data_IF_619394959236
#
_entry.id   IF_619394959236
#
_cell.length_a   1.000
_cell.length_b   1.000
_cell.length_c   1.000
_cell.angle_alpha   90.00
_cell.angle_beta   90.00
_cell.angle_gamma   90.00
#
_symmetry.space_group_name_H-M   'P 1'
#
loop_
_entity.id
_entity.type
_entity.pdbx_description
1 polymer ?
#
# COMPACT_ATOMS: atom_id res chain seq x y z
N UNK A 1 -11.00 -7.10 -24.28
CA UNK A 1 -10.11 -7.47 -25.55
C UNK A 1 -10.32 -8.44 -26.63
N UNK A 2 -10.63 -8.05 -28.01
CA UNK A 2 -10.51 -8.47 -28.51
C UNK A 2 -9.17 -9.72 -28.60
N UNK A 3 -10.26 -11.29 -29.45
CA UNK A 3 -9.08 -12.33 -28.73
C UNK A 3 -7.80 -12.71 -29.97
N UNK A 4 -7.39 -11.04 -30.69
CA UNK A 4 -6.41 -10.73 -31.76
C UNK A 4 -5.56 -9.89 -31.26
N UNK A 5 -5.58 -9.42 -29.89
CA UNK A 5 -4.63 -8.35 -29.83
C UNK A 5 -4.10 -9.31 -28.56
N UNK A 6 -2.28 -9.26 -29.33
CA UNK A 6 -1.25 -9.40 -28.30
C UNK A 6 -1.41 -9.38 -27.14
N UNK A 7 -1.26 -10.09 -26.25
CA UNK A 7 -1.36 -9.62 -24.71
C UNK A 7 0.25 -9.98 -24.19
N UNK A 8 0.85 -8.42 -24.18
CA UNK A 8 2.29 -8.55 -23.25
C UNK A 8 2.43 -9.44 -22.22
N UNK A 9 3.55 -9.95 -22.61
CA UNK A 9 3.50 -11.04 -21.60
C UNK A 9 5.65 -10.56 -20.97
N UNK A 10 5.85 -11.23 -20.00
CA UNK A 10 7.03 -11.12 -19.54
C UNK A 10 7.35 -11.96 -18.10
N UNK A 11 8.77 -12.09 -17.80
CA UNK A 11 9.00 -13.16 -16.62
C UNK A 11 8.64 -12.55 -15.13
N UNK A 12 8.26 -13.16 -14.17
CA UNK A 12 8.05 -12.88 -12.90
C UNK A 12 9.02 -13.46 -12.04
N UNK A 13 9.98 -12.66 -12.14
CA UNK A 13 11.29 -13.63 -11.23
C UNK A 13 11.43 -12.83 -9.85
N UNK A 14 11.14 -13.65 -8.82
CA UNK A 14 11.35 -13.21 -7.47
C UNK A 14 12.65 -12.86 -6.91
N UNK A 15 13.39 -11.56 -6.03
CA UNK A 15 14.49 -11.85 -5.91
C UNK A 15 14.58 -11.14 -4.21
N UNK A 16 15.54 -11.61 -4.11
CA UNK A 16 15.95 -10.77 -2.64
C UNK A 16 16.98 -9.48 -2.40
N UNK A 17 17.08 -8.51 -2.16
CA UNK A 17 18.17 -7.13 -1.76
C UNK A 17 19.23 -8.14 -1.39
N UNK A 18 20.39 -8.62 -0.66
CA UNK A 18 21.10 -9.03 -0.56
C UNK A 18 21.34 -7.96 1.05
N UNK A 19 21.75 -8.67 2.07
CA UNK A 19 21.65 -8.48 3.31
C UNK A 19 23.05 -8.24 3.92
N UNK A 20 24.00 -7.91 2.69
CA UNK A 20 25.68 -8.23 2.78
C UNK A 20 26.11 -7.08 3.60
N UNK A 21 27.22 -6.36 4.07
CA UNK A 21 27.72 -5.30 4.79
C UNK A 21 27.92 -4.28 3.51
N UNK A 22 27.08 -4.28 2.87
CA UNK A 22 26.89 -2.80 2.07
C UNK A 22 26.25 -1.76 2.11
N UNK A 23 26.66 -0.56 2.56
CA UNK A 23 25.68 0.47 2.55
C UNK A 23 24.01 0.37 1.75
N UNK A 24 23.04 0.48 2.49
CA UNK A 24 21.98 0.22 1.33
C UNK A 24 20.97 -1.10 1.23
N UNK A 25 21.87 -2.46 1.80
CA UNK A 25 21.10 -3.61 1.44
C UNK A 25 20.03 -3.44 2.65
N UNK A 26 19.02 -3.87 2.14
CA UNK A 26 17.85 -3.77 3.12
C UNK A 26 17.23 -5.15 3.01
N UNK A 27 17.42 -5.72 2.62
CA UNK A 27 16.37 -7.41 2.31
C UNK A 27 15.40 -7.50 2.07
N UNK A 28 15.07 -6.16 0.94
CA UNK A 28 13.53 -6.51 0.20
C UNK A 28 13.43 -7.29 -0.51
N UNK A 29 12.18 -8.10 -0.70
CA UNK A 29 11.62 -8.49 -1.61
C UNK A 29 11.12 -7.95 -2.54
N UNK A 30 11.72 -8.37 -4.21
CA UNK A 30 10.89 -7.82 -4.82
C UNK A 30 11.04 -8.75 -6.49
N UNK A 31 10.20 -7.72 -7.30
CA UNK A 31 10.25 -8.78 -9.07
C UNK A 31 11.94 -7.65 -9.66
N UNK A 32 12.19 -8.93 -10.22
CA UNK A 32 13.27 -8.68 -11.01
C UNK A 32 13.18 -7.45 -11.99
N UNK A 33 11.91 -7.54 -12.11
CA UNK A 33 11.12 -6.74 -13.68
C UNK A 33 10.58 -5.93 -13.28
N UNK A 34 10.48 -4.34 -13.77
CA UNK A 34 9.49 -3.41 -13.86
C UNK A 34 8.86 -3.62 -14.32
N UNK A 35 7.38 -3.68 -14.73
CA UNK A 35 6.61 -2.82 -16.05
C UNK A 35 6.16 -1.79 -15.91
N UNK A 36 5.80 -0.87 -16.95
CA UNK A 36 5.60 0.71 -16.81
C UNK A 36 3.71 1.12 -16.60
N UNK A 37 3.95 1.45 -15.35
CA UNK A 37 2.79 1.80 -14.45
C UNK A 37 2.29 2.05 -15.48
N UNK A 38 1.60 2.91 -16.25
CA UNK A 38 0.61 3.79 -17.29
C UNK A 38 -0.03 2.51 -18.06
N UNK A 39 0.63 1.21 -18.33
CA UNK A 39 0.36 -0.35 -18.99
C UNK A 39 -0.59 -1.08 -17.99
N UNK A 40 -0.33 -0.45 -16.60
CA UNK A 40 -0.94 -1.92 -15.17
C UNK A 40 -2.09 -0.65 -15.26
N UNK A 41 -2.00 0.97 -14.55
CA UNK A 41 -3.30 1.18 -14.23
C UNK A 41 -3.90 2.48 -14.83
N UNK A 42 -3.78 2.00 -16.71
CA UNK A 42 -3.86 3.11 -17.44
C UNK A 42 -5.67 2.59 -17.81
N UNK A 43 -6.27 3.05 -18.70
CA UNK A 43 -7.52 3.03 -19.38
C UNK A 43 -8.61 1.47 -19.20
N UNK A 44 -7.58 0.44 -18.90
CA UNK A 44 -8.34 -0.76 -19.09
C UNK A 44 -7.77 -1.14 -17.71
N UNK A 45 -7.42 -0.96 -16.32
CA UNK A 45 -8.16 -0.88 -15.38
C UNK A 45 -9.25 -1.24 -14.93
N UNK A 46 -9.49 -2.37 -14.23
CA UNK A 46 -10.67 -3.04 -14.22
C UNK A 46 -11.49 -3.63 -13.15
N UNK A 47 -10.56 -3.36 -11.54
CA UNK A 47 -10.76 -3.57 -10.73
C UNK A 47 -11.59 -2.46 -10.08
N UNK A 48 -12.56 -2.38 -9.27
CA UNK A 48 -13.39 -1.47 -8.88
C UNK A 48 -13.91 -1.82 -7.35
N UNK A 49 -13.06 -1.31 -6.01
CA UNK A 49 -13.69 -1.64 -4.85
C UNK A 49 -15.18 -1.75 -4.59
N UNK A 50 -16.22 -0.63 -4.59
CA UNK A 50 -17.48 -0.49 -4.68
C UNK A 50 -18.41 -1.60 -4.95
N UNK A 51 -17.74 -2.75 -6.02
CA UNK A 51 -18.38 -3.96 -6.30
C UNK A 51 -18.52 -5.06 -5.42
N UNK A 52 -16.98 -4.80 -4.47
CA UNK A 52 -16.95 -6.31 -3.88
C UNK A 52 -17.60 -5.76 -2.04
N UNK A 53 -19.01 -6.19 -2.08
CA UNK A 53 -19.49 -5.80 -0.77
C UNK A 53 -18.55 -6.15 0.91
N UNK A 54 -17.54 -7.06 0.53
CA UNK A 54 -16.24 -7.46 1.54
C UNK A 54 -15.53 -6.70 2.23
N UNK A 55 -15.11 -6.33 0.75
CA UNK A 55 -14.36 -5.17 0.74
C UNK A 55 -14.48 -3.38 0.92
N UNK A 56 -15.89 -3.41 0.51
CA UNK A 56 -16.76 -1.99 1.38
C UNK A 56 -16.83 -1.93 2.79
N UNK A 57 -17.04 -3.39 2.84
CA UNK A 57 -17.38 -3.51 4.21
C UNK A 57 -16.00 -2.94 5.23
N UNK A 58 -14.85 -4.05 4.73
CA UNK A 58 -13.77 -3.60 5.12
C UNK A 58 -12.88 -2.09 5.02
N UNK A 59 -13.07 -1.24 3.86
CA UNK A 59 -12.69 -0.04 4.11
C UNK A 59 -13.83 0.96 5.04
N UNK A 60 -14.57 0.47 5.46
CA UNK A 60 -15.80 1.49 6.00
C UNK A 60 -15.00 1.12 7.12
N UNK A 61 -15.04 0.19 7.97
CA UNK A 61 -14.00 -0.46 9.29
C UNK A 61 -12.92 0.56 9.05
N UNK A 62 -12.12 0.58 8.45
CA UNK A 62 -10.47 1.51 8.28
C UNK A 62 -11.26 2.72 8.24
N UNK A 63 -11.84 3.30 8.46
CA UNK A 63 -11.97 4.46 8.28
C UNK A 63 -12.68 5.01 9.73
N UNK A 64 -13.50 3.81 10.23
CA UNK A 64 -13.77 3.96 11.43
C UNK A 64 -12.91 4.11 12.45
N UNK A 65 -11.92 3.14 12.47
CA UNK A 65 -10.49 3.00 13.29
C UNK A 65 -9.78 4.45 12.69
N UNK A 66 -9.35 4.90 11.91
CA UNK A 66 -8.85 6.48 11.82
C UNK A 66 -9.34 7.35 12.09
N UNK A 67 -10.47 7.71 12.43
CA UNK A 67 -11.19 8.42 12.84
C UNK A 67 -11.39 8.63 14.70
N UNK A 68 -10.74 7.53 15.34
CA UNK A 68 -10.36 7.00 16.07
C UNK A 68 -9.13 7.46 16.71
N UNK A 69 -8.58 7.72 15.61
CA UNK A 69 -6.51 7.47 15.89
C UNK A 69 -6.18 9.04 16.03
N UNK A 70 -6.89 9.82 15.41
CA UNK A 70 -6.70 11.67 15.13
C UNK A 70 -7.55 12.76 15.65
N UNK A 71 -7.90 13.59 16.21
CA UNK A 71 -8.33 14.29 16.30
C UNK A 71 -9.27 15.34 15.54
N UNK A 72 -10.34 15.57 15.19
CA UNK A 72 -11.04 16.09 14.23
C UNK A 72 -11.10 17.23 14.02
N UNK A 73 -11.24 18.49 13.32
CA UNK A 73 -11.84 19.65 13.16
C UNK A 73 -12.76 19.27 11.45
N UNK A 74 -13.80 20.14 11.60
CA UNK A 74 -14.78 20.71 10.31
C UNK A 74 -13.53 21.38 9.03
N UNK A 75 -13.87 20.97 7.91
CA UNK A 75 -12.74 21.05 6.69
C UNK A 75 -10.84 20.69 7.04
N UNK A 76 -10.88 19.54 8.10
CA UNK A 76 -9.62 18.66 7.84
C UNK A 76 -9.78 18.02 6.92
N UNK A 77 -8.33 17.96 5.98
CA UNK A 77 -8.08 17.39 4.89
C UNK A 77 -7.97 15.42 4.87
N UNK A 78 -8.47 15.42 4.04
CA UNK A 78 -8.37 13.80 4.14
C UNK A 78 -7.92 13.46 2.16
N UNK A 79 -6.68 13.00 2.46
CA UNK A 79 -6.06 12.47 0.87
C UNK A 79 -6.13 10.94 0.44
N UNK A 80 -6.98 10.42 -0.17
CA UNK A 80 -6.75 8.47 -0.54
C UNK A 80 -5.75 9.08 -2.13
N UNK A 81 -4.87 8.11 -1.70
CA UNK A 81 -3.64 7.60 -2.48
C UNK A 81 -4.26 6.28 -3.27
N UNK A 82 -4.46 6.41 -4.95
CA UNK A 82 -5.05 5.17 -5.27
C UNK A 82 -6.62 4.97 -4.67
N UNK A 83 -6.75 5.96 -4.99
CA UNK A 83 -8.58 6.09 -4.25
C UNK A 83 -9.82 5.49 -5.34
N UNK A 84 -9.22 5.33 -6.30
CA UNK A 84 -9.82 4.29 -7.28
C UNK A 84 -11.45 4.63 -7.40
N UNK A 85 -12.76 4.41 -7.00
CA UNK A 85 -13.91 4.43 -6.95
C UNK A 85 -14.25 5.59 -5.98
N UNK A 86 -13.77 6.04 -5.02
CA UNK A 86 -13.98 6.90 -3.94
C UNK A 86 -14.30 6.05 -2.52
N UNK A 87 -14.69 4.62 -3.14
CA UNK A 87 -15.66 3.88 -1.86
C UNK A 87 -14.99 4.58 -0.22
N UNK A 88 -13.42 4.05 -0.07
CA UNK A 88 -12.94 4.47 1.10
C UNK A 88 -13.24 6.23 1.49
N UNK A 89 -13.33 7.32 0.65
CA UNK A 89 -13.40 8.47 1.09
C UNK A 89 -14.59 8.86 1.17
N UNK A 90 -15.99 7.69 0.78
CA UNK A 90 -17.46 8.14 0.59
C UNK A 90 -17.41 7.88 2.22
N UNK A 91 -16.93 7.16 2.93
CA UNK A 91 -16.88 6.69 4.31
C UNK A 91 -16.41 7.69 5.70
N UNK A 92 -15.59 8.94 5.11
CA UNK A 92 -15.52 9.65 5.59
C UNK A 92 -17.07 11.04 5.94
N UNK A 93 -17.01 11.76 7.44
CA UNK A 93 -17.46 12.49 7.49
C UNK A 93 -17.76 13.63 6.96
N UNK A 94 -19.16 14.37 6.09
CA UNK A 94 -19.19 15.35 5.02
C UNK A 94 -18.34 16.99 5.03
N UNK A 95 -18.15 16.70 6.92
CA UNK A 95 -17.86 17.80 7.11
C UNK A 95 -16.05 17.93 7.01
N UNK A 96 -15.33 16.96 6.24
CA UNK A 96 -13.60 17.22 6.28
C UNK A 96 -13.85 17.05 4.99
N UNK A 97 -12.58 18.21 4.23
CA UNK A 97 -12.34 18.04 2.91
C UNK A 97 -11.80 16.83 2.72
N UNK A 98 -11.89 16.52 1.25
CA UNK A 98 -11.63 14.84 0.75
C UNK A 98 -11.01 14.84 -0.95
N UNK A 99 -9.99 14.21 -0.62
CA UNK A 99 -9.29 14.53 -2.01
C UNK A 99 -8.85 12.90 -2.43
N UNK A 100 -9.57 12.32 -3.74
CA UNK A 100 -9.11 11.34 -4.26
C UNK A 100 -8.18 11.36 -5.17
N UNK A 101 -6.85 10.66 -5.44
CA UNK A 101 -5.78 10.95 -6.44
C UNK A 101 -5.39 9.40 -7.10
N UNK A 102 -5.98 9.31 -8.17
CA UNK A 102 -5.85 8.09 -9.11
C UNK A 102 -5.43 8.12 -10.38
N UNK A 103 -4.82 7.41 -11.24
CA UNK A 103 -4.59 7.74 -12.55
C UNK A 103 -5.79 7.10 -13.24
N UNK A 104 -6.66 6.07 -13.07
CA UNK A 104 -8.10 5.45 -13.53
C UNK A 104 -8.99 6.53 -13.14
N UNK A 105 -8.87 7.54 -12.24
CA UNK A 105 -9.78 8.03 -11.83
C UNK A 105 -10.95 8.76 -12.93
N UNK A 106 -10.22 8.95 -14.01
CA UNK A 106 -11.63 9.51 -14.57
C UNK A 106 -12.23 8.80 -15.48
N UNK A 107 -12.02 7.19 -15.54
CA UNK A 107 -13.01 6.13 -15.54
C UNK A 107 -13.96 5.95 -14.43
N UNK A 108 -13.98 6.55 -13.07
CA UNK A 108 -14.77 6.33 -11.96
C UNK A 108 -15.45 7.51 -11.25
N UNK A 109 -14.26 8.58 -12.38
CA UNK A 109 -15.50 10.00 -11.95
C UNK A 109 -17.52 10.32 -11.24
N UNK A 110 -17.58 9.50 -12.52
CA UNK A 110 -19.46 9.42 -11.94
C UNK A 110 -19.56 8.40 -10.72
N UNK A 111 -19.06 7.96 -10.27
CA UNK A 111 -18.93 7.62 -8.54
C UNK A 111 -18.35 8.48 -7.48
N UNK A 112 -17.75 9.59 -7.49
CA UNK A 112 -17.06 10.79 -6.98
C UNK A 112 -18.47 11.59 -6.57
N UNK A 113 -18.91 11.66 -5.67
CA UNK A 113 -19.84 13.00 -5.32
C UNK A 113 -19.43 14.18 -5.71
N UNK A 114 -20.02 15.17 -5.76
CA UNK A 114 -19.58 16.65 -6.08
C UNK A 114 -18.60 17.07 -4.84
N UNK A 115 -18.97 16.80 -3.40
CA UNK A 115 -17.95 17.14 -2.34
C UNK A 115 -16.82 16.38 -2.14
N UNK A 116 -16.53 15.35 -3.54
CA UNK A 116 -15.13 14.87 -3.04
C UNK A 116 -14.06 15.39 -4.54
N UNK A 117 -13.44 15.91 -3.93
CA UNK A 117 -12.28 16.49 -5.03
C UNK A 117 -11.39 15.18 -5.82
N UNK A 118 -11.29 15.26 -7.06
CA UNK A 118 -10.09 14.15 -7.66
C UNK A 118 -9.14 14.78 -8.63
N UNK A 119 -8.37 13.83 -8.44
CA UNK A 119 -7.09 14.39 -9.52
C UNK A 119 -6.72 12.86 -10.03
N UNK A 120 -7.01 12.95 -11.71
CA UNK A 120 -7.01 11.81 -12.05
C UNK A 120 -5.77 11.63 -12.73
N UNK A 121 -4.34 11.58 -11.53
CA UNK A 121 -3.10 11.51 -12.38
C UNK A 121 -2.25 10.46 -11.02
N UNK A 122 -1.02 10.23 -11.27
CA UNK A 122 -0.30 9.57 -10.43
C UNK A 122 -0.08 10.80 -9.14
N UNK A 123 -0.47 10.17 -8.34
CA UNK A 123 0.04 11.04 -6.83
C UNK A 123 1.71 11.78 -7.06
N UNK A 124 1.42 13.32 -6.72
CA UNK A 124 2.69 13.92 -6.38
C UNK A 124 2.56 15.33 -5.61
N UNK A 125 3.16 15.17 -4.29
CA UNK A 125 3.06 17.22 -3.62
C UNK A 125 2.74 18.10 -4.34
N UNK A 126 3.31 18.33 -5.56
CA UNK A 126 3.20 18.88 -6.53
C UNK A 126 1.42 19.43 -6.89
N UNK A 127 1.03 18.39 -7.72
CA UNK A 127 -0.36 17.80 -7.68
C UNK A 127 -1.44 18.24 -6.66
N UNK A 128 -0.60 18.27 -5.23
CA UNK A 128 -1.99 18.37 -4.23
C UNK A 128 -1.75 20.03 -3.66
N UNK A 129 -0.22 20.21 -4.01
CA UNK A 129 -0.07 22.12 -3.36
C UNK A 129 -0.75 22.91 -4.50
N UNK A 130 -0.82 22.48 -5.84
CA UNK A 130 -1.39 23.05 -6.93
C UNK A 130 -3.11 22.76 -6.88
N UNK A 131 -3.91 21.78 -6.46
CA UNK A 131 -5.22 21.56 -6.36
C UNK A 131 -5.59 22.42 -5.06
N UNK A 132 -4.58 22.05 -3.55
CA UNK A 132 -5.11 22.47 -2.51
C UNK A 132 -4.79 23.53 -1.64
N UNK A 133 -3.60 24.00 -2.35
CA UNK A 133 -2.70 25.04 -2.29
C UNK A 133 -1.78 24.88 -0.72
N UNK A 134 -1.50 25.08 0.71
CA UNK A 134 -1.04 25.05 1.36
C UNK A 134 -1.58 24.32 2.58
N UNK A 135 -2.87 24.25 2.23
CA UNK A 135 -3.53 22.96 2.67
C UNK A 135 -3.11 21.84 3.36
N UNK A 136 -2.38 21.40 4.20
CA UNK A 136 -1.94 20.01 4.69
C UNK A 136 -3.08 19.03 4.87
N UNK A 137 -2.50 17.67 5.19
CA UNK A 137 -3.74 16.56 5.28
C UNK A 137 -3.06 16.48 6.48
N UNK A 138 -4.40 15.71 7.42
CA UNK A 138 -4.68 15.12 8.74
C UNK A 138 -4.66 13.84 8.54
N UNK A 139 -5.07 13.30 7.61
CA UNK A 139 -4.93 12.05 7.06
C UNK A 139 -4.78 11.70 5.39
N UNK A 140 -3.61 10.70 5.27
CA UNK A 140 -3.19 10.23 3.92
C UNK A 140 -3.59 8.88 4.16
N UNK A 141 -4.16 8.45 3.18
CA UNK A 141 -4.44 7.09 3.02
C UNK A 141 -3.93 6.01 1.75
N UNK A 142 -3.72 5.04 1.95
CA UNK A 142 -3.09 4.12 0.46
C UNK A 142 -3.63 3.09 0.70
N UNK A 143 -4.60 2.48 0.47
CA UNK A 143 -4.93 0.44 0.11
C UNK A 143 -4.50 0.17 -0.18
N UNK A 144 -3.74 -1.12 -0.77
CA UNK A 144 -3.40 -2.15 -1.82
C UNK A 144 -2.73 -1.45 -3.24
N UNK A 145 -1.99 -0.02 -2.67
CA UNK A 145 -1.22 0.26 -3.98
C UNK A 145 0.49 0.43 -3.52
N UNK A 146 0.62 0.70 -2.10
CA UNK A 146 2.28 0.82 -2.23
C UNK A 146 3.17 -0.32 -2.49
N UNK A 147 2.95 -1.56 -2.99
CA UNK A 147 3.87 -2.20 -2.96
C UNK A 147 4.10 -2.19 -4.63
N UNK A 148 3.29 -1.68 -5.60
CA UNK A 148 2.78 -1.60 -6.84
C UNK A 148 4.20 -0.41 -7.78
N UNK A 149 4.83 0.67 -6.40
CA UNK A 149 5.81 1.50 -6.55
C UNK A 149 6.98 1.37 -7.10
N UNK A 150 7.68 1.96 -8.00
CA UNK A 150 9.10 1.96 -8.50
C UNK A 150 10.19 2.77 -7.23
N UNK A 151 9.16 3.45 -7.26
CA UNK A 151 10.14 4.43 -5.85
C UNK A 151 9.78 4.62 -4.86
N UNK A 152 9.19 3.82 -3.62
CA UNK A 152 8.25 4.24 -2.87
C UNK A 152 9.13 4.98 -1.53
N UNK A 153 10.43 5.38 -1.59
CA UNK A 153 11.27 5.85 -0.77
C UNK A 153 11.17 7.68 -0.95
N UNK A 154 10.67 7.83 -2.69
CA UNK A 154 10.36 8.98 -2.67
C UNK A 154 8.99 9.29 -2.36
N UNK A 155 7.99 8.34 -2.92
CA UNK A 155 6.36 8.56 -2.40
C UNK A 155 6.80 8.48 -1.09
N UNK A 156 7.02 8.34 0.28
CA UNK A 156 7.19 8.54 1.30
C UNK A 156 7.69 9.41 1.87
N UNK A 157 8.53 10.27 1.35
CA UNK A 157 9.21 11.58 1.18
C UNK A 157 8.16 12.47 0.97
N UNK A 158 7.36 12.59 -0.29
CA UNK A 158 6.16 13.28 -0.96
C UNK A 158 5.00 13.00 -0.06
N UNK A 159 4.65 12.40 0.63
CA UNK A 159 3.66 12.12 1.19
C UNK A 159 4.33 12.63 2.68
N UNK A 160 5.28 12.49 3.16
CA UNK A 160 5.66 13.21 4.17
C UNK A 160 5.34 15.37 4.02
N UNK A 161 5.91 15.64 2.87
CA UNK A 161 5.15 16.66 2.17
C UNK A 161 3.97 17.15 2.44
N UNK A 162 2.73 16.64 2.46
CA UNK A 162 1.36 17.13 2.08
C UNK A 162 0.90 16.61 3.64
N UNK A 163 1.58 15.84 4.46
CA UNK A 163 0.77 15.60 5.89
C UNK A 163 1.10 17.15 6.69
N UNK A 164 -0.14 17.09 7.48
CA UNK A 164 -0.01 18.30 8.63
C UNK A 164 1.21 17.72 9.91
N UNK A 165 1.50 18.42 10.41
CA UNK A 165 2.78 17.95 11.69
C UNK A 165 2.23 17.02 12.57
N UNK A 166 0.81 17.00 13.16
CA UNK A 166 0.41 15.88 13.60
C UNK A 166 -0.48 15.25 13.14
N UNK A 167 -0.28 15.32 11.69
CA UNK A 167 -1.15 14.42 10.43
C UNK A 167 -0.67 12.77 10.67
N UNK A 168 -1.78 11.89 10.20
CA UNK A 168 -0.87 10.56 10.13
C UNK A 168 -1.31 9.88 8.37
N UNK A 169 -0.20 9.08 7.86
CA UNK A 169 -0.41 8.32 6.97
C UNK A 169 -0.75 7.18 7.14
N UNK A 170 -1.69 6.59 6.36
CA UNK A 170 -2.28 5.33 6.77
C UNK A 170 -2.15 4.13 5.66
N UNK A 171 -1.48 3.26 5.65
CA UNK A 171 -1.52 2.29 4.11
C UNK A 171 -1.14 0.79 4.51
N UNK A 172 -2.47 0.50 3.86
CA UNK A 172 -2.43 -1.43 3.85
C UNK A 172 -2.26 -1.85 3.07
N UNK A 173 -1.63 -2.90 2.79
CA UNK A 173 -1.21 -4.10 1.93
C UNK A 173 -0.34 -5.49 2.01
N UNK A 174 -0.18 -6.54 1.48
CA UNK A 174 0.05 -7.46 1.35
C UNK A 174 0.97 -7.89 2.47
N UNK A 175 1.06 -8.37 3.37
CA UNK A 175 2.35 -8.91 4.58
C UNK A 175 3.10 -9.96 4.13
N UNK A 176 4.37 -9.77 3.81
CA UNK A 176 5.25 -10.75 3.14
C UNK A 176 5.66 -12.11 4.33
N UNK A 177 6.20 -12.20 5.59
CA UNK A 177 5.29 -13.33 6.72
C UNK A 177 3.97 -13.67 5.92
N UNK A 178 3.01 -13.32 6.23
CA UNK A 178 1.56 -13.65 6.19
C UNK A 178 1.85 -14.73 4.68
N UNK A 179 2.38 -13.58 3.90
CA UNK A 179 2.25 -14.64 2.61
C UNK A 179 2.64 -16.00 2.39
N UNK A 180 4.02 -16.18 3.00
CA UNK A 180 4.96 -16.57 3.41
C UNK A 180 4.79 -17.74 4.29
N UNK A 181 3.83 -17.87 5.02
CA UNK A 181 3.28 -18.97 6.25
C UNK A 181 2.08 -19.44 5.49
N UNK A 182 1.43 -18.67 4.33
CA UNK A 182 -0.07 -19.09 3.74
C UNK A 182 0.14 -20.17 2.82
N UNK A 183 1.61 -20.03 2.29
CA UNK A 183 1.62 -20.18 0.63
C UNK A 183 1.03 -19.86 -0.50
N UNK A 184 0.82 -18.52 0.31
CA UNK A 184 -0.23 -16.99 -0.68
C UNK A 184 0.73 -16.97 -2.34
N UNK A 185 0.98 -17.52 -2.85
CA UNK A 185 1.66 -17.41 -4.28
C UNK A 185 0.97 -17.08 -5.53
N UNK A 186 -0.30 -16.65 -5.66
CA UNK A 186 -1.26 -16.35 -5.78
C UNK A 186 -1.10 -14.51 -6.13
N UNK A 187 -0.68 -14.07 -5.12
CA UNK A 187 -0.16 -12.37 -4.75
C UNK A 187 1.19 -12.21 -5.84
N UNK A 188 1.85 -13.00 -6.20
CA UNK A 188 3.00 -12.63 -6.89
C UNK A 188 2.50 -12.51 -8.52
N UNK A 189 2.40 -11.08 -8.94
CA UNK A 189 2.11 -11.03 -10.44
C UNK A 189 2.62 -9.74 -10.70
N UNK A 190 2.47 -9.60 -12.50
CA UNK A 190 3.26 -8.20 -12.66
C UNK A 190 3.09 -6.83 -12.26
N UNK A 191 2.01 -7.09 -11.44
CA UNK A 191 1.41 -5.52 -10.61
C UNK A 191 2.00 -5.12 -9.57
N UNK A 192 2.27 -6.74 -8.18
CA UNK A 192 2.76 -6.22 -7.27
C UNK A 192 4.87 -6.24 -7.43
N UNK A 193 4.89 -4.99 -7.08
CA UNK A 193 6.74 -5.14 -7.76
C UNK A 193 7.44 -5.74 -6.32
N UNK A 194 7.04 -5.59 -5.07
CA UNK A 194 7.34 -5.25 -4.08
C UNK A 194 6.94 -6.10 -2.95
N UNK A 195 7.61 -7.10 -1.59
CA UNK A 195 6.53 -8.04 -1.09
C UNK A 195 7.38 -7.11 0.50
N UNK A 196 6.62 -6.63 0.98
CA UNK A 196 7.10 -5.57 2.89
C UNK A 196 7.21 -6.47 3.91
N UNK A 197 7.67 -6.48 4.11
CA UNK A 197 7.97 -6.95 5.84
C UNK A 197 7.97 -5.43 6.71
N UNK A 198 7.24 -5.41 8.00
CA UNK A 198 7.85 -4.15 8.71
C UNK A 198 8.65 -3.81 8.51
N UNK A 199 10.11 -4.39 8.50
CA UNK A 199 11.68 -3.78 9.04
C UNK A 199 11.62 -3.63 7.46
N UNK A 200 11.37 -3.30 6.09
CA UNK A 200 11.56 -2.70 5.20
C UNK A 200 11.02 -1.04 5.14
N UNK A 201 9.53 -1.33 5.76
CA UNK A 201 8.95 0.02 5.88
C UNK A 201 9.44 0.89 7.02
N UNK A 202 10.30 0.50 7.80
CA UNK A 202 10.64 1.10 9.24
C UNK A 202 12.13 1.87 8.75
N UNK A 203 12.76 0.47 7.65
CA UNK A 203 13.96 1.66 6.37
C UNK A 203 13.58 2.35 5.93
N UNK A 204 12.56 2.58 5.20
CA UNK A 204 12.22 3.87 4.85
C UNK A 204 11.70 4.71 4.94
N UNK A 205 10.38 4.42 6.01
CA UNK A 205 10.02 5.73 6.93
C UNK A 205 11.21 6.56 7.51
N UNK A 206 12.04 6.04 8.61
CA UNK A 206 13.31 6.62 8.99
C UNK A 206 14.35 7.98 8.16
N UNK A 207 13.94 7.39 6.54
CA UNK A 207 14.62 7.78 5.68
C UNK A 207 13.51 8.83 4.93
N UNK A 208 12.76 8.53 4.79
CA UNK A 208 11.65 9.73 4.66
C UNK A 208 11.45 10.79 5.71
N UNK A 209 12.21 10.90 6.84
CA UNK A 209 11.56 11.50 7.94
C UNK A 209 10.47 11.15 8.84
N UNK A 210 9.52 10.28 8.42
CA UNK A 210 8.62 9.63 9.09
C UNK A 210 9.02 8.48 10.26
N UNK A 211 8.24 8.12 11.09
CA UNK A 211 8.37 6.90 12.50
C UNK A 211 6.60 6.20 11.98
N UNK A 212 7.05 4.79 12.16
CA UNK A 212 5.70 4.10 12.43
C UNK A 212 5.13 4.34 13.53
N UNK A 213 4.09 4.47 13.89
CA UNK A 213 3.37 5.11 15.53
C UNK A 213 2.71 3.28 15.56
N UNK A 214 2.08 2.98 15.08
CA UNK A 214 0.84 1.91 14.48
C UNK A 214 1.06 0.93 13.76
N UNK A 215 0.85 -0.37 13.86
CA UNK A 215 0.42 -1.43 13.16
C UNK A 215 -0.41 -2.47 13.42
N UNK A 216 -1.40 -3.01 12.66
CA UNK A 216 -2.34 -4.03 12.54
C UNK A 216 -2.20 -4.95 11.43
N UNK A 217 -2.04 -6.50 11.89
CA UNK A 217 -2.23 -7.78 10.89
C UNK A 217 -3.69 -7.68 10.74
N UNK A 218 -4.33 -7.95 9.67
CA UNK A 218 -5.34 -9.13 9.31
C UNK A 218 -5.32 -10.08 8.56
N UNK A 219 -6.56 -10.43 7.73
CA UNK A 219 -6.88 -11.51 7.02
C UNK A 219 -7.03 -10.99 5.14
N UNK A 220 -7.30 -9.93 5.21
CA UNK A 220 -7.71 -9.26 3.67
C UNK A 220 -6.65 -10.01 2.61
N UNK A 221 -7.05 -10.25 1.70
CA UNK A 221 -6.50 -10.60 0.29
C UNK A 221 -4.72 -12.06 0.94
N UNK A 222 -5.31 -12.15 2.23
CA UNK A 222 -4.41 -14.20 2.34
C UNK A 222 -3.12 -13.41 3.53
N UNK A 223 -3.37 -12.24 4.09
CA UNK A 223 -3.10 -11.86 5.37
C UNK A 223 -2.35 -10.38 4.40
N UNK A 224 -2.57 -9.49 5.14
CA UNK A 224 -2.34 -7.88 5.09
C UNK A 224 -1.63 -7.22 6.46
N UNK A 225 -1.47 -6.28 6.63
CA UNK A 225 -0.60 -5.25 7.71
C UNK A 225 -1.29 -3.69 6.94
N UNK A 226 -1.94 -2.92 8.08
CA UNK A 226 -1.89 -2.02 8.10
C UNK A 226 -1.46 -1.03 8.87
N UNK A 227 -0.17 -0.06 8.42
CA UNK A 227 0.82 0.83 9.27
C UNK A 227 0.67 2.53 9.14
N UNK A 228 0.45 2.37 10.37
CA UNK A 228 0.17 3.76 10.61
C UNK A 228 1.38 4.54 10.67
N UNK A 229 2.13 5.72 10.00
CA UNK A 229 3.19 6.43 10.18
C UNK A 229 2.56 8.04 10.42
N UNK A 230 3.84 8.95 10.98
CA UNK A 230 3.74 9.86 11.38
C UNK A 230 5.03 10.66 10.99
N UNK A 231 5.27 12.01 10.91
CA UNK A 231 6.45 13.01 10.69
C UNK A 231 6.83 12.41 12.09
N UNK A 232 8.54 12.26 11.78
CA UNK A 232 9.67 11.86 12.73
C UNK A 232 9.56 12.95 13.91
N UNK A 233 8.99 14.52 13.89
CA UNK A 233 9.07 15.73 15.27
C UNK A 233 7.68 15.28 15.35
N UNK A 234 6.54 14.91 15.32
CA UNK A 234 5.08 14.61 15.60
C UNK A 234 4.96 14.53 17.23
N UNK A 235 4.03 14.69 17.84
CA UNK A 235 3.52 14.28 19.29
C UNK A 235 3.42 13.23 19.49
N UNK A 236 3.45 12.45 18.28
CA UNK A 236 2.23 10.98 18.10
C UNK A 236 3.13 10.17 18.87
N UNK A 237 2.93 9.34 20.05
CA UNK A 237 3.88 8.34 20.57
C UNK A 237 3.65 6.95 19.74
N UNK A 238 4.40 6.24 19.38
CA UNK A 238 4.66 4.70 18.90
C UNK A 238 3.89 3.99 19.89
N UNK A 239 3.61 2.95 19.30
CA UNK A 239 2.83 1.75 19.96
C UNK A 239 3.93 0.51 20.02
N UNK A 240 4.93 0.90 21.11
CA UNK A 240 6.50 0.11 20.62
C UNK A 240 6.19 -1.21 21.00
N UNK A 241 5.38 -1.68 21.83
CA UNK A 241 5.89 -3.43 22.15
C UNK A 241 5.09 -4.39 20.62
N UNK A 242 3.74 -3.71 19.97
CA UNK A 242 3.86 -4.39 19.12
C UNK A 242 4.64 -4.62 17.80
N UNK A 243 5.20 -3.19 17.48
CA UNK A 243 6.54 -2.75 16.56
C UNK A 243 7.15 -3.58 16.69
N UNK A 244 7.69 -3.62 18.37
CA UNK A 244 9.14 -4.41 18.41
C UNK A 244 8.82 -5.92 18.42
N UNK A 245 7.82 -6.21 18.38
CA UNK A 245 6.99 -7.52 18.72
C UNK A 245 7.12 -8.27 17.07
N UNK A 246 6.41 -7.62 16.34
CA UNK A 246 6.90 -7.84 14.76
C UNK A 246 8.18 -7.68 14.72
N UNK A 247 8.83 -6.74 14.41
CA UNK A 247 10.23 -6.61 13.99
C UNK A 247 11.00 -8.28 14.56
N UNK A 248 11.07 -8.12 15.70
CA UNK A 248 11.69 -9.38 16.15
C UNK A 248 10.84 -10.74 15.58
N UNK A 249 9.89 -11.04 15.49
CA UNK A 249 9.69 -12.13 14.49
C UNK A 249 9.73 -12.42 12.85
N UNK A 250 9.99 -10.56 12.38
CA UNK A 250 10.63 -10.81 11.04
C UNK A 250 12.44 -10.95 10.83
N UNK A 251 12.70 -11.33 12.10
CA UNK A 251 14.82 -11.63 11.73
C UNK A 251 15.06 -12.71 10.95
N UNK A 252 13.71 -13.83 11.13
CA UNK A 252 13.82 -15.42 10.50
C UNK A 252 13.81 -14.90 8.86
N UNK A 253 13.77 -13.74 8.20
CA UNK A 253 13.55 -12.88 7.17
C UNK A 253 15.02 -13.01 6.39
N UNK A 254 16.34 -12.89 7.52
CA UNK A 254 17.42 -12.43 7.05
C UNK A 254 17.95 -13.38 6.95
N UNK A 255 17.59 -14.98 7.09
CA UNK A 255 18.09 -16.23 6.04
C UNK A 255 17.14 -15.90 5.38
N UNK A 256 17.51 -17.39 4.11
CA UNK A 256 17.30 -17.76 2.71
C UNK A 256 16.40 -18.75 3.31
N UNK A 257 16.02 -19.00 4.05
CA UNK A 257 15.63 -20.76 4.87
C UNK A 257 14.08 -20.47 4.73
N UNK A 258 12.79 -19.24 5.16
CA UNK A 258 11.92 -19.38 5.20
C UNK A 258 11.55 -18.92 3.62
N UNK A 259 12.42 -18.59 2.56
CA UNK A 259 11.95 -18.24 1.29
C UNK A 259 12.21 -19.77 0.38
N UNK A 260 12.88 -20.48 0.59
CA UNK A 260 13.27 -21.85 0.23
C UNK A 260 12.54 -23.10 0.86
N UNK A 261 11.93 -23.01 1.70
CA UNK A 261 10.96 -23.36 2.32
C UNK A 261 9.35 -22.86 1.78
N UNK A 262 9.16 -22.14 1.21
CA UNK A 262 7.73 -21.00 0.53
C UNK A 262 8.15 -21.90 -0.73
N UNK A 263 9.25 -22.05 -1.60
CA UNK A 263 9.74 -22.34 -2.68
C UNK A 263 8.91 -23.98 -2.57
N UNK A 264 9.13 -24.77 -1.35
CA UNK A 264 9.47 -26.27 -1.63
C UNK A 264 7.81 -26.17 -1.79
N UNK A 265 7.19 -25.69 -0.86
CA UNK A 265 5.76 -25.76 -0.66
C UNK A 265 4.98 -25.70 -1.97
N UNK A 266 5.52 -24.43 -2.38
CA UNK A 266 4.99 -23.70 -3.72
C UNK A 266 4.91 -24.95 -5.06
N UNK A 267 6.10 -25.47 -5.26
CA UNK A 267 5.92 -26.48 -6.08
C UNK A 267 5.75 -27.84 -5.98
N UNK A 268 5.51 -28.45 -4.70
CA UNK A 268 4.38 -29.38 -4.17
C UNK A 268 3.22 -29.28 -4.50
N UNK A 269 2.51 -28.01 -4.48
CA UNK A 269 1.19 -27.83 -4.73
C UNK A 269 1.37 -27.61 -6.08
N UNK A 270 2.02 -27.06 -7.10
CA UNK A 270 1.93 -27.33 -8.21
C UNK A 270 1.89 -28.56 -8.67
N UNK A 271 2.74 -29.65 -8.45
CA UNK A 271 2.57 -31.26 -8.57
C UNK A 271 0.98 -31.65 -7.78
N UNK A 272 0.87 -31.64 -7.08
CA UNK A 272 -0.74 -31.89 -6.51
C UNK A 272 -1.43 -31.29 -7.34
N UNK A 273 -2.01 -30.29 -7.72
CA UNK A 273 -2.41 -29.72 -8.80
C UNK A 273 -2.54 -30.20 -10.57
N UNK A 274 -1.60 -30.36 -10.86
CA UNK A 274 -1.04 -31.53 -12.07
C UNK A 274 -1.88 -32.92 -12.10
N UNK A 275 -1.72 -33.31 -11.11
CA UNK A 275 -2.51 -34.50 -10.79
C UNK A 275 -3.86 -34.52 -10.69
N UNK A 276 -4.14 -33.49 -10.40
CA UNK A 276 -5.88 -33.43 -9.92
C UNK A 276 -6.47 -33.09 -11.64
N UNK A 277 -5.75 -32.44 -12.14
CA UNK A 277 -6.15 -32.35 -13.96
C UNK A 277 -5.65 -33.43 -14.53
#
# INVERSE_FOLDING_TARGET
RRASEPVPSGPVDLVKCAQDSRAGACGLVQLRQSYRADQMYGARYGYRSGLNASMVAHLRAKVGRILELVSWKPGDLVIDIGSNDGTLLRAYPDSLSRLGIDPAGRYFQRYYPESIELISDFFSAEAVRKRMGDKKARVVTSIAMFYDLEDPLGFMTQVGEVLAEDGIWVFEQSYLPAMLKATAYDTICHEHIEYYALTQIEWMARRAGLKIIDVETNAANGGSFSVVCAKAGSSLRPHSSLIDSLLLQERRLNSMAPFVEFKTRVLKHMEELLRFF
#
